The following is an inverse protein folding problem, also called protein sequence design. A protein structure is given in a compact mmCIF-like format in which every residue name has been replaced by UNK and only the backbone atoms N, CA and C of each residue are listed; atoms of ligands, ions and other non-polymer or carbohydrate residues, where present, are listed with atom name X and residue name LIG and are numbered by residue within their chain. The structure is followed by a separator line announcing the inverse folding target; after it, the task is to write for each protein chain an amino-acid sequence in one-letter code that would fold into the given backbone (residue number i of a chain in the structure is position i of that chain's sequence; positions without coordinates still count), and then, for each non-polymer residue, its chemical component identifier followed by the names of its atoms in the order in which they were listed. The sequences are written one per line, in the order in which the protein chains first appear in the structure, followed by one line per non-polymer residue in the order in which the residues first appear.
data_IF_509744777847
#
_entry.id   IF_509744777847
#
_cell.length_a   1.000
_cell.length_b   1.000
_cell.length_c   1.000
_cell.angle_alpha   90.00
_cell.angle_beta   90.00
_cell.angle_gamma   90.00
#
_symmetry.space_group_name_H-M   'P 1'
#
loop_
_entity.id
_entity.type
_entity.pdbx_description
1 polymer ?
#
# COMPACT_ATOMS: atom_id res chain seq x y z
N UNK A 1 21.72 -7.36 -11.32
CA UNK A 1 21.61 -7.14 -12.45
C UNK A 1 23.31 -7.28 -13.42
N UNK A 2 22.65 -7.94 -14.50
CA UNK A 2 23.92 -8.66 -15.71
C UNK A 2 23.26 -7.81 -16.70
N UNK A 3 24.39 -7.90 -17.73
CA UNK A 3 23.90 -7.34 -19.19
C UNK A 3 24.04 -8.43 -19.97
N UNK A 4 23.04 -9.65 -20.70
CA UNK A 4 23.36 -10.08 -21.96
C UNK A 4 24.24 -9.55 -22.86
N UNK A 5 24.94 -10.37 -23.95
CA UNK A 5 26.02 -10.74 -24.84
C UNK A 5 25.67 -9.35 -26.23
N UNK A 6 23.85 -9.71 -26.04
CA UNK A 6 23.04 -7.98 -26.83
C UNK A 6 22.62 -7.10 -26.28
N UNK A 7 23.52 -6.80 -25.45
CA UNK A 7 23.53 -5.64 -24.08
C UNK A 7 21.84 -5.74 -23.58
N UNK A 8 21.36 -6.16 -23.27
CA UNK A 8 20.23 -6.30 -22.83
C UNK A 8 20.31 -6.41 -21.24
N UNK A 9 19.78 -5.64 -20.49
CA UNK A 9 19.63 -5.67 -18.98
C UNK A 9 18.85 -7.03 -18.15
N UNK A 10 19.10 -7.89 -17.40
CA UNK A 10 18.60 -8.58 -16.71
C UNK A 10 18.76 -8.47 -15.34
N UNK A 11 17.39 -8.12 -14.66
CA UNK A 11 17.25 -8.20 -13.39
C UNK A 11 17.06 -9.29 -12.84
N UNK A 12 18.27 -9.75 -11.85
CA UNK A 12 18.47 -10.84 -10.75
C UNK A 12 17.43 -10.65 -9.52
N UNK A 13 17.14 -11.14 -9.05
CA UNK A 13 16.22 -11.36 -7.68
C UNK A 13 17.09 -12.49 -6.86
N UNK A 14 17.87 -12.12 -5.91
CA UNK A 14 18.19 -13.18 -5.06
C UNK A 14 17.16 -13.21 -3.65
N UNK A 15 16.74 -14.65 -2.67
CA UNK A 15 16.25 -14.56 -1.58
C UNK A 15 17.73 -14.18 -0.87
N UNK A 16 17.07 -13.07 0.14
CA UNK A 16 17.94 -12.55 1.15
C UNK A 16 17.76 -13.38 2.31
N UNK A 17 19.32 -13.78 3.17
CA UNK A 17 19.59 -14.36 4.18
C UNK A 17 19.15 -13.16 5.30
N UNK A 18 18.13 -12.84 5.61
CA UNK A 18 17.83 -12.24 7.24
C UNK A 18 18.48 -11.92 8.05
N UNK A 19 18.94 -13.24 8.35
CA UNK A 19 19.66 -13.72 9.54
C UNK A 19 21.09 -12.86 9.50
N UNK A 20 21.93 -12.35 8.57
CA UNK A 20 23.04 -12.04 7.90
C UNK A 20 22.56 -10.37 7.63
N UNK A 21 21.63 -9.87 7.47
CA UNK A 21 21.18 -8.10 7.38
C UNK A 21 20.93 -7.90 8.87
N UNK A 22 21.39 -6.48 8.82
CA UNK A 22 21.10 -5.74 10.11
C UNK A 22 19.61 -4.79 10.29
N UNK A 23 19.01 -6.18 10.47
CA UNK A 23 17.26 -5.99 10.70
C UNK A 23 17.17 -7.16 11.55
N UNK A 24 16.21 -6.43 12.61
CA UNK A 24 14.97 -7.49 14.20
C UNK A 24 14.43 -7.69 13.21
N UNK A 25 13.83 -8.92 13.67
CA UNK A 25 12.47 -9.24 14.01
C UNK A 25 11.35 -8.31 14.50
N UNK A 26 10.11 -7.27 14.48
CA UNK A 26 9.49 -6.70 15.60
C UNK A 26 9.08 -7.98 16.50
N UNK A 27 8.89 -7.95 17.94
CA UNK A 27 8.26 -8.86 18.92
C UNK A 27 7.12 -8.23 19.14
N UNK A 28 6.13 -8.63 19.36
CA UNK A 28 4.87 -8.45 20.46
C UNK A 28 4.91 -8.30 21.83
N UNK A 29 4.34 -7.93 22.89
CA UNK A 29 4.54 -7.84 23.99
C UNK A 29 4.26 -9.18 24.86
N UNK A 30 4.27 -10.50 24.64
CA UNK A 30 4.33 -11.66 24.50
C UNK A 30 6.11 -12.35 24.09
N UNK A 31 6.35 -11.54 23.55
CA UNK A 31 7.63 -11.95 22.65
C UNK A 31 7.31 -12.88 21.66
N UNK A 32 6.36 -12.55 21.13
CA UNK A 32 6.37 -13.53 19.77
C UNK A 32 6.56 -12.22 18.28
N UNK A 33 6.73 -13.00 17.08
CA UNK A 33 6.92 -12.26 16.70
C UNK A 33 5.26 -11.41 15.91
N UNK A 34 5.72 -10.23 15.87
CA UNK A 34 4.68 -9.04 15.61
C UNK A 34 3.74 -9.53 14.12
N UNK A 35 2.76 -9.80 14.19
CA UNK A 35 1.57 -10.52 12.40
C UNK A 35 0.91 -9.22 12.29
N UNK A 36 0.70 -8.59 11.64
CA UNK A 36 -0.36 -7.43 10.89
C UNK A 36 -1.27 -8.09 10.36
N UNK A 37 -2.31 -8.97 10.50
CA UNK A 37 -3.51 -8.80 9.20
C UNK A 37 -4.11 -8.17 8.80
N UNK A 38 -3.40 -8.04 7.38
CA UNK A 38 -4.17 -7.36 6.24
C UNK A 38 -5.14 -7.98 5.40
N UNK A 39 -6.60 -7.34 5.06
CA UNK A 39 -7.52 -7.65 4.24
C UNK A 39 -7.42 -7.73 3.32
N UNK A 40 -7.80 -8.96 2.40
CA UNK A 40 -8.06 -8.97 1.15
C UNK A 40 -9.15 -10.03 1.19
N UNK A 41 -9.95 -9.46 0.10
CA UNK A 41 -11.41 -10.05 -0.16
C UNK A 41 -12.19 -10.30 0.90
N UNK A 42 -12.27 -11.41 1.22
CA UNK A 42 -12.71 -12.84 2.41
C UNK A 42 -11.93 -13.33 3.25
N UNK A 43 -10.57 -13.24 2.98
CA UNK A 43 -9.32 -13.90 3.67
C UNK A 43 -7.97 -12.61 4.08
N UNK A 44 -7.28 -12.85 5.25
CA UNK A 44 -6.45 -12.24 5.26
C UNK A 44 -5.01 -12.81 5.07
N UNK A 45 -4.08 -11.86 4.83
CA UNK A 45 -2.65 -11.88 4.32
C UNK A 45 -1.91 -11.34 5.55
N UNK A 46 -1.31 -12.50 6.56
CA UNK A 46 -0.27 -12.18 7.81
C UNK A 46 1.13 -11.78 7.49
N UNK A 47 1.45 -10.70 7.62
CA UNK A 47 2.71 -9.89 7.45
C UNK A 47 3.56 -10.15 8.51
N UNK A 48 4.97 -10.51 8.52
CA UNK A 48 5.85 -10.21 9.99
C UNK A 48 6.16 -8.87 9.37
N UNK A 49 6.89 -8.31 10.58
CA UNK A 49 7.49 -7.05 10.73
C UNK A 49 8.69 -6.94 10.72
N UNK A 50 9.73 -6.62 10.22
CA UNK A 50 10.79 -6.66 10.54
C UNK A 50 11.42 -4.90 10.60
N UNK A 51 12.52 -4.36 11.40
CA UNK A 51 12.70 -3.11 11.45
C UNK A 51 14.21 -3.34 11.21
N UNK A 52 14.64 -1.88 10.76
CA UNK A 52 15.98 -1.37 10.29
C UNK A 52 16.20 0.20 10.69
N UNK A 53 17.25 0.18 11.31
CA UNK A 53 17.56 1.20 11.91
C UNK A 53 18.71 2.11 11.07
N UNK A 54 17.83 3.06 10.64
CA UNK A 54 18.93 3.84 9.76
C UNK A 54 19.46 5.31 10.88
N UNK A 55 20.34 5.15 11.42
CA UNK A 55 20.43 6.51 12.07
C UNK A 55 19.22 6.75 13.21
N UNK A 56 18.56 7.89 13.55
CA UNK A 56 17.42 8.00 14.06
C UNK A 56 16.48 7.88 13.56
N UNK A 57 16.51 6.92 12.22
CA UNK A 57 14.88 6.88 11.82
C UNK A 57 14.98 5.00 11.52
N UNK A 58 13.90 4.96 12.32
CA UNK A 58 13.99 3.20 12.00
C UNK A 58 12.70 2.92 10.66
N UNK A 59 13.04 1.92 9.82
CA UNK A 59 12.48 1.88 8.82
C UNK A 59 11.42 0.36 9.37
N UNK A 60 10.19 0.09 9.09
CA UNK A 60 9.97 -0.82 8.98
C UNK A 60 9.30 -1.89 7.70
N UNK A 61 9.20 -2.93 7.75
CA UNK A 61 9.32 -3.77 6.25
C UNK A 61 8.27 -4.78 6.43
N UNK A 62 7.74 -4.70 5.93
CA UNK A 62 6.51 -5.47 5.85
C UNK A 62 6.64 -7.20 4.89
N UNK A 63 6.67 -8.43 5.59
CA UNK A 63 7.11 -10.01 4.83
C UNK A 63 5.59 -10.59 4.63
N UNK A 64 5.42 -11.20 4.37
CA UNK A 64 4.41 -12.24 3.91
C UNK A 64 4.86 -13.35 3.82
N UNK A 65 6.33 -13.57 3.79
CA UNK A 65 6.93 -14.98 3.40
C UNK A 65 7.03 -15.83 4.55
N UNK A 66 5.63 -16.34 4.92
CA UNK A 66 5.29 -17.50 6.41
C UNK A 66 4.25 -18.46 5.88
N UNK A 67 4.13 -19.03 7.06
CA UNK A 67 3.45 -20.37 6.85
C UNK A 67 2.19 -20.17 7.54
N UNK A 68 1.79 -18.77 7.60
CA UNK A 68 0.36 -18.51 7.75
C UNK A 68 -0.67 -18.33 6.23
N UNK A 69 0.20 -17.84 5.16
CA UNK A 69 -0.18 -17.69 4.18
C UNK A 69 0.04 -18.42 3.25
N UNK A 70 -0.96 -18.32 2.37
CA UNK A 70 -1.09 -20.04 1.03
C UNK A 70 0.18 -19.49 -0.11
N UNK A 71 1.29 -20.77 -0.27
CA UNK A 71 2.24 -20.14 -1.17
C UNK A 71 1.68 -18.94 -2.37
N UNK A 72 0.74 -19.08 -2.87
CA UNK A 72 0.44 -17.57 -3.93
C UNK A 72 0.65 -16.33 -2.99
N UNK A 73 0.53 -16.08 -1.73
CA UNK A 73 0.56 -15.14 -1.30
C UNK A 73 2.11 -14.82 -0.57
N UNK A 74 2.63 -15.63 0.10
CA UNK A 74 4.06 -15.48 0.52
C UNK A 74 4.89 -14.88 -0.79
N UNK A 75 4.48 -15.16 -1.80
CA UNK A 75 5.30 -14.54 -2.75
C UNK A 75 5.28 -12.88 -3.19
N UNK A 76 4.04 -12.39 -2.53
CA UNK A 76 3.56 -10.59 -2.68
C UNK A 76 4.59 -10.07 -2.17
N UNK A 77 5.89 -10.30 -1.57
CA UNK A 77 6.86 -9.82 -1.00
C UNK A 77 8.26 -10.16 -1.44
N UNK A 78 8.64 -11.24 -2.24
CA UNK A 78 9.38 -12.11 -3.12
C UNK A 78 10.16 -10.84 -3.78
N UNK A 79 9.40 -10.24 -4.75
CA UNK A 79 10.15 -9.08 -5.57
C UNK A 79 9.85 -8.09 -5.64
N UNK A 80 10.26 -6.97 -5.97
CA UNK A 80 9.92 -5.85 -6.29
C UNK A 80 9.68 -5.59 -7.76
N UNK A 81 8.03 -4.98 -7.96
CA UNK A 81 7.56 -5.11 -9.20
C UNK A 81 7.69 -6.02 -10.04
N UNK A 82 7.40 -7.58 -8.88
CA UNK A 82 7.32 -8.92 -9.84
C UNK A 82 6.22 -9.05 -10.09
N UNK A 83 5.88 -10.04 -11.05
CA UNK A 83 4.77 -10.46 -11.00
C UNK A 83 3.56 -9.84 -12.10
N UNK A 84 2.23 -10.46 -11.90
CA UNK A 84 1.25 -9.54 -13.17
C UNK A 84 0.45 -8.15 -12.23
N UNK A 85 -0.22 -7.65 -12.91
CA UNK A 85 -1.05 -6.60 -12.27
C UNK A 85 -2.10 -7.08 -10.83
N UNK A 86 -2.52 -7.98 -10.60
CA UNK A 86 -2.83 -8.85 -9.77
C UNK A 86 -1.84 -8.56 -8.47
N UNK A 87 -1.10 -9.10 -8.72
CA UNK A 87 0.27 -9.32 -7.58
C UNK A 87 0.83 -7.70 -7.52
N UNK A 88 0.74 -6.72 -8.36
CA UNK A 88 0.85 -5.37 -7.92
C UNK A 88 0.05 -4.72 -6.94
N UNK A 89 -1.30 -4.69 -7.66
CA UNK A 89 -2.40 -4.28 -6.34
C UNK A 89 -2.12 -5.11 -5.38
N UNK A 90 -1.63 -6.54 -4.89
CA UNK A 90 -1.68 -7.12 -3.61
C UNK A 90 -0.47 -6.27 -2.99
N UNK A 91 0.88 -6.02 -3.69
CA UNK A 91 1.81 -4.88 -3.38
C UNK A 91 1.64 -3.85 -2.43
N UNK A 92 0.56 -3.25 -3.44
CA UNK A 92 0.26 -2.03 -2.96
C UNK A 92 -0.90 -1.68 -1.71
N UNK A 93 -1.78 -2.94 -1.97
CA UNK A 93 -2.48 -3.10 -0.45
C UNK A 93 -1.90 -3.29 0.58
N UNK A 94 -0.34 -4.50 0.46
CA UNK A 94 0.16 -4.88 1.63
C UNK A 94 0.82 -3.39 2.00
N UNK A 95 1.32 -2.57 1.47
CA UNK A 95 2.19 -1.09 1.68
C UNK A 95 1.32 0.03 2.37
N UNK A 96 0.30 0.39 1.67
CA UNK A 96 -0.66 1.38 1.79
C UNK A 96 -1.83 0.68 3.16
N UNK A 97 -2.67 -0.09 3.07
CA UNK A 97 -3.72 -0.68 3.85
C UNK A 97 -2.71 -1.06 5.28
N UNK A 98 -1.51 -2.17 4.89
CA UNK A 98 -1.18 -2.95 5.86
C UNK A 98 -0.16 -2.51 6.55
N UNK A 99 0.51 -1.05 5.76
CA UNK A 99 1.44 -0.03 6.34
C UNK A 99 0.80 0.94 7.17
N UNK A 100 -0.52 1.19 7.30
CA UNK A 100 -1.55 1.78 8.02
C UNK A 100 -1.43 1.03 9.59
N UNK A 101 -2.06 -0.35 8.90
CA UNK A 101 -2.39 -1.40 10.20
C UNK A 101 -0.86 -1.24 10.96
N UNK A 102 -0.11 -1.76 10.59
CA UNK A 102 1.11 -1.68 11.10
C UNK A 102 1.45 -0.58 12.31
N UNK A 103 1.23 0.59 11.74
CA UNK A 103 1.67 1.95 12.42
C UNK A 103 0.67 1.62 13.73
N UNK A 104 -0.93 1.71 13.51
CA UNK A 104 -1.78 1.10 14.75
C UNK A 104 -1.26 -0.11 15.78
N UNK A 105 -0.28 -0.91 14.81
CA UNK A 105 -0.44 -2.39 16.41
C UNK A 105 1.23 -1.92 17.14
N UNK A 106 1.98 -0.96 16.19
CA UNK A 106 2.93 -0.08 17.19
C UNK A 106 2.89 0.86 17.84
N UNK A 107 1.61 1.44 18.19
CA UNK A 107 1.30 2.49 18.86
C UNK A 107 2.10 3.93 18.23
N UNK A 108 2.64 3.48 17.14
CA UNK A 108 3.08 5.25 15.86
C UNK A 108 1.91 5.72 15.49
N UNK A 109 1.76 7.03 16.18
CA UNK A 109 0.79 8.21 15.32
C UNK A 109 1.70 9.37 15.15
N UNK A 110 1.25 9.51 13.95
CA UNK A 110 1.93 10.51 13.05
C UNK A 110 0.85 11.81 12.74
N UNK A 111 1.28 12.95 12.54
CA UNK A 111 0.31 13.82 12.09
C UNK A 111 0.43 14.55 10.50
N UNK A 112 1.30 13.83 9.90
CA UNK A 112 1.88 13.80 8.70
C UNK A 112 2.01 12.73 7.89
N UNK A 113 1.68 12.53 6.50
CA UNK A 113 1.43 11.05 5.92
C UNK A 113 1.84 11.36 4.72
N UNK A 114 3.32 11.28 4.37
CA UNK A 114 3.77 11.14 2.97
C UNK A 114 4.09 10.00 1.74
N UNK A 115 3.08 9.95 1.08
CA UNK A 115 2.89 8.98 -0.27
C UNK A 115 4.26 9.32 -1.54
N UNK A 116 5.55 8.43 -0.99
CA UNK A 116 6.25 9.01 -2.03
C UNK A 116 5.67 7.90 -2.83
N UNK A 117 5.35 8.12 -4.63
CA UNK A 117 4.54 7.43 -5.54
C UNK A 117 3.15 7.51 -5.49
N UNK A 118 2.54 6.83 -6.24
CA UNK A 118 1.13 6.45 -6.51
C UNK A 118 1.15 4.83 -5.43
N UNK A 119 1.96 4.22 -5.44
CA UNK A 119 2.23 2.95 -4.50
C UNK A 119 1.75 3.08 -3.39
N UNK A 120 1.89 3.74 -3.05
CA UNK A 120 1.55 3.75 -1.26
C UNK A 120 0.04 4.39 -1.03
N UNK A 121 -0.48 4.61 -2.00
CA UNK A 121 -1.68 6.04 -1.69
C UNK A 121 -2.89 5.50 -1.02
N UNK A 122 -2.92 3.66 -0.91
CA UNK A 122 -4.31 3.24 -0.26
C UNK A 122 -3.85 3.21 1.50
N UNK A 123 -2.99 4.08 1.65
CA UNK A 123 -2.93 4.40 3.19
C UNK A 123 -3.78 5.16 3.20
N UNK A 124 -4.52 6.41 2.66
CA UNK A 124 -5.60 6.95 2.80
C UNK A 124 -6.96 6.20 2.77
N UNK A 125 -6.94 5.34 2.07
CA UNK A 125 -7.98 4.47 2.20
C UNK A 125 -8.77 4.06 3.59
N UNK A 126 -7.58 3.17 4.47
CA UNK A 126 -7.25 2.63 5.62
C UNK A 126 -7.68 3.89 6.52
N UNK A 127 -6.90 5.18 6.43
CA UNK A 127 -7.13 6.33 7.37
C UNK A 127 -8.79 6.93 7.41
N UNK A 128 -9.20 7.03 6.26
CA UNK A 128 -10.57 7.62 5.92
C UNK A 128 -11.41 6.03 6.21
N UNK A 129 -11.46 4.78 6.32
CA UNK A 129 -11.82 4.10 7.51
C UNK A 129 -11.67 4.11 8.64
N UNK A 130 -10.73 4.34 9.39
CA UNK A 130 -10.33 4.57 10.47
C UNK A 130 -10.89 5.93 11.78
N UNK A 131 -11.29 6.81 10.84
CA UNK A 131 -11.68 7.76 10.80
C UNK A 131 -13.18 8.10 11.11
N UNK A 132 -13.80 7.40 9.92
CA UNK A 132 -15.28 6.91 9.97
C UNK A 132 -15.76 5.88 10.91
N UNK A 133 -14.70 4.76 11.33
CA UNK A 133 -14.98 3.82 12.90
C UNK A 133 -15.30 4.73 14.27
N UNK A 134 -14.16 5.58 13.76
CA UNK A 134 -14.42 6.89 15.29
C UNK A 134 -15.66 7.58 15.19
N UNK A 135 -16.27 7.69 14.10
CA UNK A 135 -17.91 8.38 14.63
C UNK A 135 -17.91 9.61 13.18
N UNK A 136 -16.81 9.78 12.47
CA UNK A 136 -17.02 10.71 11.94
C UNK A 136 -18.09 10.23 10.74
N UNK A 137 -18.22 11.50 9.95
CA UNK A 137 -18.85 11.27 8.50
C UNK A 137 -17.73 10.86 7.16
N UNK A 138 -18.13 10.50 6.06
CA UNK A 138 -16.72 10.81 4.92
C UNK A 138 -16.11 11.64 5.25
N UNK A 139 -17.34 12.84 4.56
CA UNK A 139 -16.77 14.53 3.95
C UNK A 139 -15.47 14.85 5.38
N UNK A 140 -16.11 14.57 6.57
CA UNK A 140 -15.26 15.01 7.63
C UNK A 140 -13.97 14.02 7.78
N UNK A 141 -13.90 12.70 7.02
CA UNK A 141 -13.07 11.67 7.38
C UNK A 141 -11.99 12.41 6.11
N UNK A 142 -12.62 12.59 4.69
CA UNK A 142 -11.61 12.70 3.85
C UNK A 142 -10.58 14.36 4.11
N UNK A 143 -11.25 15.17 3.81
CA UNK A 143 -10.55 16.17 4.77
C UNK A 143 -9.44 16.55 5.74
N UNK A 144 -9.75 15.63 7.19
CA UNK A 144 -8.99 15.28 8.29
C UNK A 144 -7.49 14.53 7.18
N UNK A 145 -7.67 13.49 6.07
CA UNK A 145 -7.00 12.93 5.29
C UNK A 145 -6.01 13.66 4.73
N UNK A 146 -6.76 14.39 3.85
CA UNK A 146 -6.16 15.88 2.97
C UNK A 146 -5.17 16.09 3.69
N UNK A 147 -5.43 17.28 4.43
CA UNK A 147 -5.23 17.94 5.37
C UNK A 147 -3.64 17.36 6.18
N UNK A 148 -3.83 16.29 5.96
CA UNK A 148 -2.49 15.87 6.84
C UNK A 148 -1.48 14.40 5.71
N UNK A 149 -2.27 14.82 4.60
CA UNK A 149 -1.37 13.90 3.65
C UNK A 149 -0.69 15.27 2.44
N UNK A 150 0.76 14.55 2.03
CA UNK A 150 1.50 15.17 0.85
C UNK A 150 1.63 13.72 -0.01
N UNK A 151 1.73 14.15 -1.36
CA UNK A 151 2.08 12.98 -2.25
C UNK A 151 3.18 13.83 -3.24
N UNK A 152 4.34 13.26 -3.58
CA UNK A 152 5.29 13.54 -4.02
C UNK A 152 5.47 12.40 -5.28
N UNK A 153 5.72 12.28 -6.90
CA UNK A 153 5.47 12.42 -7.84
C UNK A 153 6.32 12.45 -8.40
N UNK A 154 7.80 11.15 -8.80
CA UNK A 154 8.54 11.62 -9.15
C UNK A 154 8.99 11.15 -10.68
N UNK A 155 7.99 10.46 -11.36
CA UNK A 155 7.88 9.47 -12.64
C UNK A 155 6.96 10.60 -13.22
N UNK A 156 7.46 11.24 -14.66
CA UNK A 156 6.58 12.03 -15.75
C UNK A 156 5.99 11.29 -16.93
N UNK A 157 6.05 9.86 -17.03
CA UNK A 157 5.99 8.91 -18.08
C UNK A 157 4.84 8.34 -17.19
N UNK A 158 3.59 8.11 -18.51
CA UNK A 158 2.14 7.49 -18.07
C UNK A 158 2.81 6.14 -17.63
N UNK A 159 3.60 5.57 -17.95
CA UNK A 159 3.93 3.52 -17.60
C UNK A 159 4.51 3.57 -16.39
N UNK A 160 4.61 4.99 -15.58
CA UNK A 160 5.21 5.08 -14.18
C UNK A 160 3.86 4.85 -13.16
N UNK A 161 3.01 5.73 -13.60
CA UNK A 161 1.25 5.12 -13.14
C UNK A 161 0.85 4.19 -12.93
N UNK A 162 0.58 3.27 -11.76
CA UNK A 162 -0.49 2.30 -11.66
C UNK A 162 -1.86 2.33 -12.10
N UNK A 163 -2.28 1.60 -12.85
CA UNK A 163 -3.44 1.49 -12.97
C UNK A 163 -4.37 0.20 -12.86
N UNK A 164 -5.16 0.04 -12.65
CA UNK A 164 -6.22 -0.86 -12.24
C UNK A 164 -7.84 -1.18 -13.20
N UNK A 165 -8.08 -1.89 -13.74
CA UNK A 165 -9.31 -2.19 -14.32
C UNK A 165 -10.16 -2.70 -13.11
N UNK A 166 -11.38 -1.63 -12.82
CA UNK A 166 -12.57 -1.71 -12.25
C UNK A 166 -12.80 -3.67 -11.78
N UNK A 167 -13.08 -4.26 -12.53
CA UNK A 167 -12.89 -5.69 -12.30
C UNK A 167 -11.88 -6.48 -11.18
N UNK A 168 -10.54 -6.23 -11.63
CA UNK A 168 -9.57 -6.44 -10.59
C UNK A 168 -9.45 -5.60 -9.38
N UNK A 169 -9.74 -4.36 -9.44
CA UNK A 169 -9.62 -2.88 -7.95
C UNK A 169 -10.84 -3.46 -7.27
N UNK A 170 -12.05 -4.18 -8.05
CA UNK A 170 -13.09 -4.28 -7.07
C UNK A 170 -12.88 -5.74 -6.40
N UNK A 171 -12.41 -6.57 -7.08
CA UNK A 171 -11.89 -8.26 -6.34
C UNK A 171 -11.13 -8.01 -4.99
N UNK A 172 -10.94 -7.23 -4.85
CA UNK A 172 -9.94 -6.66 -3.09
C UNK A 172 -10.63 -5.65 -2.80
N UNK A 173 -11.21 -4.07 -3.35
CA UNK A 173 -10.89 -3.31 -2.77
C UNK A 173 -13.10 -2.78 -2.03
N UNK A 174 -13.40 -4.07 -3.18
CA UNK A 174 -14.92 -3.59 -2.91
C UNK A 174 -16.05 -4.00 -1.79
N UNK A 175 -14.94 -4.30 -0.61
CA UNK A 175 -15.39 -4.36 0.41
C UNK A 175 -15.35 -2.73 1.48
N UNK A 176 -14.19 -1.74 0.91
CA UNK A 176 -14.16 -0.53 1.38
C UNK A 176 -15.11 0.41 1.50
N UNK A 177 -15.42 0.51 0.28
CA UNK A 177 -16.81 1.99 0.34
C UNK A 177 -17.76 1.61 1.58
N UNK A 178 -18.49 0.08 2.14
CA UNK A 178 -19.41 0.39 2.88
C UNK A 178 -18.54 0.88 3.99
N UNK A 179 -17.29 0.39 4.54
CA UNK A 179 -16.38 0.74 5.51
C UNK A 179 -15.87 2.70 5.59
N UNK A 180 -16.23 2.95 4.34
CA UNK A 180 -15.41 4.69 3.80
C UNK A 180 -17.26 5.21 4.48
N UNK A 181 -18.08 4.79 3.88
CA UNK A 181 -19.48 5.31 4.28
C UNK A 181 -19.60 6.00 2.75
N UNK A 182 -19.22 5.50 1.70
CA UNK A 182 -19.40 5.95 -0.03
C UNK A 182 -20.20 4.99 -0.85
N UNK A 183 -20.26 5.30 -1.87
CA UNK A 183 -20.49 4.23 -2.92
C UNK A 183 -19.06 3.72 -3.48
N UNK A 184 -19.40 2.78 -4.08
CA UNK A 184 -18.57 1.69 -5.52
C UNK A 184 -18.14 2.97 -6.41
N UNK A 185 -18.90 3.60 -7.19
CA UNK A 185 -18.81 4.56 -7.61
C UNK A 185 -18.00 5.52 -7.49
N UNK A 186 -18.43 6.23 -5.97
CA UNK A 186 -17.55 7.29 -5.31
C UNK A 186 -16.02 6.56 -5.12
N UNK A 187 -15.82 5.52 -4.84
CA UNK A 187 -14.51 5.06 -4.43
C UNK A 187 -13.79 5.48 -5.54
N UNK A 188 -13.79 4.86 -6.91
CA UNK A 188 -13.72 4.43 -8.18
C UNK A 188 -13.33 5.84 -8.68
N UNK A 189 -14.14 7.21 -8.42
CA UNK A 189 -14.29 8.33 -8.82
C UNK A 189 -13.20 9.26 -8.27
N UNK A 190 -12.81 8.71 -7.02
CA UNK A 190 -11.30 9.51 -6.25
C UNK A 190 -10.21 9.09 -7.36
N UNK A 191 -9.97 7.60 -7.87
CA UNK A 191 -8.78 7.40 -8.64
C UNK A 191 -9.10 7.99 -10.42
N UNK A 192 -10.04 8.68 -11.01
CA UNK A 192 -10.67 8.92 -12.35
C UNK A 192 -9.87 10.25 -12.35
N UNK A 193 -9.92 10.77 -13.61
CA UNK A 193 -9.47 12.17 -13.81
C UNK A 193 -10.81 12.70 -14.49
N UNK A 194 -11.71 11.84 -15.19
CA UNK A 194 -13.10 12.23 -15.00
C UNK A 194 -14.02 11.48 -14.28
N UNK A 195 -14.46 11.82 -13.45
CA UNK A 195 -15.52 11.36 -12.41
C UNK A 195 -16.41 10.88 -13.18
N UNK A 196 -17.35 9.64 -12.70
CA UNK A 196 -18.57 8.84 -14.26
C UNK A 196 -18.08 8.56 -14.95
N UNK A 197 -16.58 8.75 -15.34
CA UNK A 197 -16.44 8.12 -16.48
C UNK A 197 -16.02 6.64 -16.07
N UNK A 198 -17.20 5.60 -16.39
CA UNK A 198 -17.01 3.99 -16.22
C UNK A 198 -15.88 3.38 -17.28
N UNK A 199 -15.39 4.41 -18.36
CA UNK A 199 -14.18 3.83 -19.02
C UNK A 199 -12.80 3.65 -18.64
N UNK A 200 -12.98 4.62 -17.65
CA UNK A 200 -11.01 5.21 -16.87
C UNK A 200 -11.17 3.92 -15.72
N UNK A 201 -10.07 3.56 -15.82
CA UNK A 201 -9.58 2.72 -14.97
C UNK A 201 -9.06 3.34 -13.84
N UNK A 202 -8.87 2.61 -12.91
CA UNK A 202 -8.36 3.19 -11.06
C UNK A 202 -7.43 3.63 -11.00
N UNK A 203 -6.13 4.79 -10.81
CA UNK A 203 -5.10 5.69 -11.25
C UNK A 203 -4.69 5.98 -9.59
N UNK A 204 -3.59 5.03 -9.31
CA UNK A 204 -3.09 5.36 -8.08
C UNK A 204 -2.85 6.93 -7.74
N UNK A 205 -2.26 7.27 -8.69
CA UNK A 205 -1.24 8.97 -9.11
C UNK A 205 -2.64 9.57 -8.56
N UNK A 206 -3.77 9.45 -9.36
CA UNK A 206 -5.01 10.49 -9.40
C UNK A 206 -5.67 10.05 -7.92
N UNK A 207 -5.57 9.15 -7.71
CA UNK A 207 -6.48 8.96 -6.21
C UNK A 207 -5.59 9.57 -5.12
N UNK A 208 -4.01 9.69 -5.23
CA UNK A 208 -3.05 10.16 -4.26
C UNK A 208 -2.97 11.78 -4.47
N UNK A 209 -3.37 11.89 -5.35
CA UNK A 209 -4.08 13.78 -5.81
C UNK A 209 -4.94 14.00 -5.23
N UNK A 210 -5.73 13.43 -5.49
CA UNK A 210 -7.66 13.65 -4.60
C UNK A 210 -7.65 13.45 -3.27
N UNK A 211 -6.89 12.55 -2.39
CA UNK A 211 -6.49 12.48 -1.12
C UNK A 211 -5.68 13.04 -0.55
N UNK A 212 -4.87 14.12 -1.00
CA UNK A 212 -3.69 14.76 -0.90
C UNK A 212 -3.99 16.36 -0.79
N UNK A 213 -3.76 17.34 0.08
CA UNK A 213 -3.06 18.64 0.40
C UNK A 213 -2.68 19.09 -0.35
N UNK A 214 -1.31 18.94 -0.13
CA UNK A 214 -0.13 18.99 -0.84
C UNK A 214 0.37 18.22 -1.84
N UNK A 215 0.51 18.24 -3.42
CA UNK A 215 1.23 17.43 -4.38
C UNK A 215 2.54 18.26 -4.90
N UNK A 216 3.68 17.74 -4.70
CA UNK A 216 4.53 17.98 -5.85
C UNK A 216 4.77 17.14 -6.16
N UNK A 217 5.84 17.47 -7.04
CA UNK A 217 6.61 17.03 -8.47
C UNK A 217 8.07 16.99 -8.21
N UNK A 218 9.24 16.09 -8.58
CA UNK A 218 10.51 16.18 -8.64
C UNK A 218 11.52 16.96 -9.54
#
# INVERSE_FOLDING_TARGET
QTLSMDGQQIANYEAQNFGQLPIDRVMDANGQPLVVDVPYLDYYVHAYVWRVNVGRISLYLLDTDNEMNSEFDRSITHQLYGGDWENRLKQEILLGIGGILTLKKLGIKKDIYHCNEGHAALINVQRICDYVAEGLTYDQAIELVRASSLYTVHTPVPAGHDYFDEGLFGKYMGGYPSRMGISWDDLMDLGRNNPGDKGERFCMSVFACNTSQEVNGV
#
